data_IF_778913412740
#
_entry.id   IF_778913412740
#
_cell.length_a   1.000
_cell.length_b   1.000
_cell.length_c   1.000
_cell.angle_alpha   90.00
_cell.angle_beta   90.00
_cell.angle_gamma   90.00
#
_symmetry.space_group_name_H-M   'P 1'
#
loop_
_entity.id
_entity.type
_entity.pdbx_description
1 polymer ?
#
# COMPACT_ATOMS: atom_id res chain seq x y z
N UNK A 1 -8.11 11.14 -0.79
CA UNK A 1 -8.44 11.26 0.54
C UNK A 1 -9.72 10.29 0.40
N UNK A 2 -10.64 10.05 1.17
CA UNK A 2 -12.50 10.11 1.24
C UNK A 2 -12.64 12.14 2.05
N UNK A 3 -14.17 11.79 2.33
CA UNK A 3 -14.59 12.88 2.80
C UNK A 3 -14.49 12.55 3.87
N UNK A 4 -14.21 11.82 4.67
CA UNK A 4 -13.26 11.40 6.05
C UNK A 4 -12.23 11.57 6.49
N UNK A 5 -11.11 12.14 5.39
CA UNK A 5 -9.98 12.19 5.61
C UNK A 5 -8.88 10.63 5.34
N UNK A 6 -9.62 9.78 5.38
CA UNK A 6 -8.40 8.57 5.02
C UNK A 6 -8.10 7.98 3.30
N UNK A 7 -7.23 7.69 3.70
CA UNK A 7 -6.69 7.05 2.17
C UNK A 7 -7.07 5.85 1.41
N UNK A 8 -7.87 6.30 -0.01
CA UNK A 8 -8.21 5.06 -0.26
C UNK A 8 -7.05 4.39 -0.93
N UNK A 9 -7.38 3.40 -0.45
CA UNK A 9 -6.39 2.17 -1.25
C UNK A 9 -7.01 1.10 -2.42
N UNK A 10 -6.38 0.45 -3.51
CA UNK A 10 -7.18 -0.58 -4.15
C UNK A 10 -7.34 -1.91 -3.65
N UNK A 11 -7.72 -2.03 -3.18
CA UNK A 11 -8.16 -3.46 -2.04
C UNK A 11 -8.01 -4.55 -3.55
N UNK A 12 -7.80 -5.99 -3.11
CA UNK A 12 -6.79 -6.09 -1.80
C UNK A 12 -5.28 -5.58 -1.41
N UNK A 13 -5.13 -5.24 -2.58
CA UNK A 13 -3.34 -4.58 -2.32
C UNK A 13 -3.56 -3.55 -1.47
N UNK A 14 -2.60 -2.42 -1.42
CA UNK A 14 -2.47 -1.19 -0.34
C UNK A 14 -2.13 -0.06 -1.20
N UNK A 15 -2.08 -0.41 -2.82
CA UNK A 15 -1.86 0.83 -3.71
C UNK A 15 -2.69 2.33 -3.57
N UNK A 16 -2.15 3.03 -3.36
CA UNK A 16 -2.29 4.31 -3.56
C UNK A 16 -3.03 5.24 -4.67
N UNK A 17 -3.59 6.36 -4.91
CA UNK A 17 -3.82 6.89 -6.35
C UNK A 17 -2.34 7.40 -6.97
N UNK A 18 -1.48 7.20 -6.19
CA UNK A 18 -0.15 7.90 -6.11
C UNK A 18 1.02 6.81 -6.65
N UNK A 19 1.41 6.20 -7.38
CA UNK A 19 2.16 5.61 -8.15
C UNK A 19 3.43 5.10 -7.03
N UNK A 20 3.59 3.88 -6.85
CA UNK A 20 4.82 3.60 -5.75
C UNK A 20 4.47 4.21 -3.82
N UNK A 21 3.67 4.68 -3.91
CA UNK A 21 2.73 5.26 -2.70
C UNK A 21 2.10 4.08 -1.98
N UNK A 22 2.13 3.73 -0.71
CA UNK A 22 1.49 2.14 0.07
C UNK A 22 0.73 2.98 0.96
N UNK A 23 -0.01 2.63 1.52
CA UNK A 23 -1.16 3.21 2.72
C UNK A 23 -1.50 1.71 3.42
N UNK A 24 -1.09 2.19 5.12
CA UNK A 24 -1.93 0.99 5.59
C UNK A 24 -2.42 0.97 6.94
N UNK A 25 -3.03 0.47 8.06
CA UNK A 25 -2.97 1.14 9.31
C UNK A 25 -4.45 1.78 9.45
N UNK A 26 -4.50 2.17 10.29
CA UNK A 26 -6.11 3.22 11.12
C UNK A 26 -6.27 4.11 10.19
N UNK A 27 -5.00 4.36 8.63
CA UNK A 27 -5.39 5.67 7.77
C UNK A 27 -6.30 5.34 6.55
N UNK A 28 -6.34 3.95 6.72
CA UNK A 28 -6.88 3.41 5.44
C UNK A 28 -8.42 2.22 5.88
N UNK A 29 -8.50 2.24 7.44
CA UNK A 29 -9.43 1.38 7.96
C UNK A 29 -10.15 1.87 9.00
N UNK A 30 -11.53 2.73 8.60
CA UNK A 30 -12.28 3.79 8.92
C UNK A 30 -13.44 2.70 10.07
N UNK A 31 -13.23 1.18 10.03
CA UNK A 31 -13.76 0.47 10.61
C UNK A 31 -13.72 -0.21 12.15
N UNK A 32 -12.03 -0.77 11.68
CA UNK A 32 -11.87 -2.01 13.07
C UNK A 32 -10.77 -1.37 13.82
N UNK A 33 -9.79 -0.44 13.40
CA UNK A 33 -8.84 0.57 14.34
C UNK A 33 -8.01 -0.41 15.08
N UNK A 34 -7.94 -1.56 14.76
CA UNK A 34 -6.69 -2.25 16.10
C UNK A 34 -5.76 -2.90 15.78
N UNK A 35 -4.70 -2.71 16.61
CA UNK A 35 -3.20 -2.82 16.36
C UNK A 35 -2.96 -4.09 14.98
N UNK A 36 -3.91 -5.00 15.60
CA UNK A 36 -4.16 -6.04 15.13
C UNK A 36 -4.07 -5.73 13.68
N UNK A 37 -5.55 -5.61 12.64
CA UNK A 37 -5.22 -5.19 11.73
C UNK A 37 -4.62 -4.06 11.09
N UNK A 38 -4.01 -3.52 11.79
CA UNK A 38 -2.98 -2.60 11.29
C UNK A 38 -1.74 -3.18 10.63
N UNK A 39 -1.14 -4.22 11.56
CA UNK A 39 0.02 -5.20 11.88
C UNK A 39 -0.32 -5.76 10.36
N UNK A 40 -1.44 -6.42 10.26
CA UNK A 40 -1.43 -7.26 9.40
C UNK A 40 -1.69 -6.12 7.53
N UNK A 41 -2.19 -5.27 7.59
CA UNK A 41 -2.13 -4.57 6.72
C UNK A 41 -0.83 -3.84 6.44
N UNK A 42 0.20 -3.67 7.52
CA UNK A 42 1.38 -3.00 7.09
C UNK A 42 2.40 -4.21 6.49
N UNK A 43 1.99 -5.43 7.10
CA UNK A 43 2.68 -6.61 6.46
C UNK A 43 2.51 -6.40 4.45
N UNK A 44 1.41 -6.30 4.23
CA UNK A 44 0.88 -6.26 2.99
C UNK A 44 1.31 -5.35 2.06
N UNK A 45 1.89 -4.11 2.82
CA UNK A 45 2.01 -2.82 2.35
C UNK A 45 4.12 -2.59 1.96
N UNK A 46 3.87 -3.30 2.87
CA UNK A 46 5.70 -4.17 2.56
C UNK A 46 5.87 -5.02 1.83
N UNK A 47 4.93 -5.92 1.18
CA UNK A 47 5.19 -7.26 0.20
C UNK A 47 4.87 -6.13 -1.34
N UNK A 48 3.67 -5.07 -0.71
CA UNK A 48 3.81 -4.49 -2.39
C UNK A 48 4.76 -3.70 -2.48
N UNK A 49 5.34 -2.90 -2.04
CA UNK A 49 6.54 -2.22 -2.08
C UNK A 49 7.55 -2.66 -2.47
N UNK A 50 7.92 -4.23 -2.08
CA UNK A 50 8.87 -4.97 -2.27
C UNK A 50 8.88 -5.13 -3.83
N UNK A 51 7.21 -5.51 -3.88
CA UNK A 51 7.35 -6.01 -5.13
C UNK A 51 7.04 -5.00 -6.71
N UNK A 52 6.79 -3.80 -6.40
CA UNK A 52 6.94 -2.76 -6.76
C UNK A 52 8.57 -2.35 -7.29
N UNK A 53 9.38 -2.77 -6.21
CA UNK A 53 10.54 -1.65 -6.61
C UNK A 53 11.66 -2.82 -7.03
N UNK A 54 11.37 -4.18 -7.11
CA UNK A 54 11.68 -5.58 -7.91
C UNK A 54 11.27 -5.51 -9.60
N UNK A 55 10.05 -4.61 -9.68
CA UNK A 55 9.28 -4.50 -10.90
C UNK A 55 10.23 -4.05 -11.83
N UNK A 56 10.33 -2.59 -10.70
CA UNK A 56 11.28 -1.41 -11.36
C UNK A 56 12.93 -1.75 -11.80
N UNK A 57 12.78 -2.58 -10.61
CA UNK A 57 14.90 -3.03 -11.06
C UNK A 57 14.90 -3.69 -12.38
N UNK A 58 14.15 -4.67 -12.11
CA UNK A 58 13.65 -5.52 -13.57
C UNK A 58 13.43 -4.60 -15.15
N UNK A 59 12.52 -3.36 -14.95
CA UNK A 59 12.72 -2.49 -16.21
C UNK A 59 14.04 -1.67 -16.08
N UNK A 60 14.32 -1.51 -15.37
CA UNK A 60 15.38 -0.34 -15.56
C UNK A 60 16.90 -1.49 -16.01
N UNK A 61 16.78 -2.32 -16.11
CA UNK A 61 17.73 -3.59 -16.39
C UNK A 61 17.44 -4.15 -17.74
N UNK A 62 16.25 -4.01 -18.21
CA UNK A 62 15.82 -4.55 -19.49
C UNK A 62 15.87 -2.95 -20.57
N UNK A 63 16.02 -1.61 -20.12
CA UNK A 63 16.16 -0.99 -20.96
C UNK A 63 17.15 -0.28 -21.32
N UNK A 64 18.47 -1.07 -21.04
CA UNK A 64 19.64 -1.17 -21.02
C UNK A 64 20.22 -2.40 -22.08
#
# INVERSE_FOLDING_TARGET
LDDEGYVHVQHPTTATNQIGVFAAGDVVDHRYRQAITAAGTGCAAALDAERFLADRDHQALSDH
#
